data_IF_844962355637
#
_entry.id   IF_844962355637
#
_cell.length_a   1.000
_cell.length_b   1.000
_cell.length_c   1.000
_cell.angle_alpha   90.00
_cell.angle_beta   90.00
_cell.angle_gamma   90.00
#
_symmetry.space_group_name_H-M   'P 1'
#
loop_
_entity.id
_entity.type
_entity.pdbx_description
1 polymer ?
#
# COMPACT_ATOMS: atom_id res chain seq x y z
N UNK A 1 -25.93 -5.98 17.60
CA UNK A 1 -24.41 -5.66 17.61
C UNK A 1 -24.26 -6.99 19.15
N UNK A 2 -23.43 -8.24 18.74
CA UNK A 2 -23.40 -8.74 19.67
C UNK A 2 -22.18 -8.59 20.90
N UNK A 3 -22.89 -8.95 22.08
CA UNK A 3 -21.76 -8.65 22.90
C UNK A 3 -20.54 -10.03 23.39
N UNK A 4 -19.73 -9.98 23.72
CA UNK A 4 -19.15 -11.14 24.29
C UNK A 4 -18.09 -10.25 25.89
N UNK A 5 -18.55 -11.32 26.58
CA UNK A 5 -17.25 -11.27 27.77
C UNK A 5 -15.80 -11.65 27.31
N UNK A 6 -15.06 -10.44 27.56
CA UNK A 6 -13.63 -10.92 27.12
C UNK A 6 -12.87 -10.31 28.71
N UNK A 7 -13.58 -10.68 29.56
CA UNK A 7 -13.20 -10.30 31.05
C UNK A 7 -11.69 -10.87 31.31
N UNK A 8 -11.80 -12.19 30.70
CA UNK A 8 -10.67 -13.68 31.36
C UNK A 8 -9.56 -13.34 30.17
N UNK A 9 -9.66 -11.96 29.40
CA UNK A 9 -8.78 -12.25 28.36
C UNK A 9 -7.66 -11.45 28.41
N UNK A 10 -6.45 -11.79 29.10
CA UNK A 10 -5.08 -11.09 29.58
C UNK A 10 -3.98 -10.66 28.48
N UNK A 11 -3.30 -9.53 28.60
CA UNK A 11 -2.39 -8.67 27.66
C UNK A 11 -1.60 -10.14 27.22
N UNK A 12 -1.08 -11.10 27.74
CA UNK A 12 0.04 -12.09 27.73
C UNK A 12 -0.97 -13.10 26.40
N UNK A 13 -2.20 -13.17 26.44
CA UNK A 13 -3.02 -13.98 25.40
C UNK A 13 -3.65 -13.14 24.41
N UNK A 14 -3.66 -11.66 24.33
CA UNK A 14 -3.35 -11.02 23.04
C UNK A 14 -2.57 -10.95 22.68
N UNK A 15 -1.34 -10.75 23.27
CA UNK A 15 0.34 -10.86 22.81
C UNK A 15 0.33 -11.90 21.57
N UNK A 16 0.28 -13.70 22.37
CA UNK A 16 0.45 -14.88 21.90
C UNK A 16 -0.27 -14.64 20.65
N UNK A 17 -1.68 -14.39 20.48
CA UNK A 17 -2.83 -14.93 19.32
C UNK A 17 -1.73 -13.65 18.19
N UNK A 18 -1.32 -12.62 18.42
CA UNK A 18 -1.09 -12.00 17.68
C UNK A 18 0.06 -12.29 16.71
N UNK A 19 0.94 -12.84 17.59
CA UNK A 19 2.11 -13.37 16.98
C UNK A 19 2.19 -14.74 16.58
N UNK A 20 0.93 -15.78 16.79
CA UNK A 20 0.98 -16.66 16.22
C UNK A 20 -0.04 -17.13 14.79
N UNK A 21 -1.01 -15.86 14.89
CA UNK A 21 -1.95 -15.87 14.01
C UNK A 21 -1.94 -14.75 12.93
N UNK A 22 -1.29 -13.65 13.42
CA UNK A 22 -1.68 -12.00 13.12
C UNK A 22 -0.34 -11.47 12.53
N UNK A 23 0.74 -12.22 12.81
CA UNK A 23 2.20 -11.89 11.87
C UNK A 23 2.45 -12.33 10.79
N UNK A 24 3.52 -12.51 9.87
CA UNK A 24 3.77 -12.33 8.73
C UNK A 24 2.80 -12.58 7.72
N UNK A 25 2.68 -13.86 6.85
CA UNK A 25 2.28 -13.96 5.63
C UNK A 25 0.79 -14.58 6.49
N UNK A 26 -0.57 -14.03 6.08
CA UNK A 26 -1.63 -14.12 6.35
C UNK A 26 -2.62 -13.93 5.31
N UNK A 27 -3.60 -14.90 5.52
CA UNK A 27 -4.97 -14.66 4.27
C UNK A 27 -5.80 -13.84 5.29
N UNK A 28 -6.40 -12.55 4.70
CA UNK A 28 -7.31 -12.10 4.82
C UNK A 28 -8.56 -11.78 3.74
N UNK A 29 -9.60 -12.05 4.66
CA UNK A 29 -10.99 -11.38 4.06
C UNK A 29 -11.29 -10.02 4.31
N UNK A 30 -10.97 -9.41 3.19
CA UNK A 30 -11.35 -7.62 2.78
C UNK A 30 -12.89 -7.73 3.77
N UNK A 31 -13.55 -6.46 4.02
CA UNK A 31 -14.34 -6.03 4.80
C UNK A 31 -15.45 -5.86 3.71
N UNK A 32 -16.97 -5.58 3.92
CA UNK A 32 -18.09 -5.68 3.05
C UNK A 32 -17.69 -3.94 2.93
N UNK A 33 -17.36 -2.80 4.30
CA UNK A 33 -17.53 -1.43 4.09
C UNK A 33 -16.06 -1.31 3.23
N UNK A 34 -15.51 -1.51 2.40
CA UNK A 34 -14.29 -1.66 1.44
C UNK A 34 -14.78 -1.08 -0.26
N UNK A 35 -13.49 -0.15 -0.70
CA UNK A 35 -13.51 0.67 -1.57
C UNK A 35 -13.33 -0.69 -3.03
N UNK A 36 -13.27 -2.04 -2.69
CA UNK A 36 -12.90 -2.76 -3.44
C UNK A 36 -13.69 -2.79 -4.75
N UNK A 37 -13.18 -3.23 -5.70
CA UNK A 37 -15.06 -3.50 -6.51
C UNK A 37 -15.29 -5.10 -6.99
N UNK A 38 -16.30 -5.48 -7.43
CA UNK A 38 -16.57 -7.06 -7.17
C UNK A 38 -17.75 -6.62 -8.39
N UNK A 39 -17.74 -7.61 -9.70
CA UNK A 39 -18.40 -7.20 -10.93
C UNK A 39 -18.84 -5.51 -11.06
N UNK A 40 -17.53 -4.85 -10.93
CA UNK A 40 -17.12 -3.73 -11.38
C UNK A 40 -18.27 -2.51 -10.44
N UNK A 41 -19.21 -2.94 -9.30
CA UNK A 41 -19.43 -2.33 -8.38
C UNK A 41 -18.93 -2.50 -6.91
N UNK A 42 -18.58 -1.29 -6.01
CA UNK A 42 -17.49 -1.29 -4.82
C UNK A 42 -18.50 -1.83 -3.73
N UNK A 43 -17.78 -3.08 -2.77
CA UNK A 43 -18.47 -3.24 -1.96
C UNK A 43 -19.21 -2.96 -0.49
N UNK A 44 -18.63 -1.36 -0.50
CA UNK A 44 -19.44 -0.60 0.32
C UNK A 44 -20.82 0.08 -0.20
N UNK A 45 -20.73 -0.21 -1.72
CA UNK A 45 -22.58 -0.02 -1.88
C UNK A 45 -23.34 -0.88 -1.76
N UNK A 46 -23.00 -2.53 -1.75
CA UNK A 46 -23.43 -3.43 -1.33
C UNK A 46 -23.72 -3.60 -0.27
N UNK A 47 -22.95 -3.40 0.60
CA UNK A 47 -23.12 -2.99 2.37
C UNK A 47 -24.35 -1.79 2.73
N UNK A 48 -24.54 -1.20 1.79
CA UNK A 48 -25.84 0.09 1.85
C UNK A 48 -26.73 -0.53 1.37
N UNK A 49 -26.55 -1.71 0.58
CA UNK A 49 -28.00 -1.93 0.09
C UNK A 49 -28.74 -3.67 0.52
N UNK A 50 -27.53 -3.83 1.77
CA UNK A 50 -28.29 -4.75 2.72
C UNK A 50 -27.80 -6.42 2.32
N UNK A 51 -26.91 -5.83 0.78
CA UNK A 51 -26.31 -7.32 0.10
C UNK A 51 -25.37 -7.83 0.75
N UNK A 52 -25.02 -8.93 0.98
CA UNK A 52 -23.54 -9.78 1.15
C UNK A 52 -23.24 -10.61 0.06
N UNK A 53 -21.49 -9.79 0.02
CA UNK A 53 -20.86 -10.71 -1.37
C UNK A 53 -20.06 -11.23 -0.77
N UNK A 54 -19.66 -12.53 -1.53
CA UNK A 54 -18.74 -13.95 -1.03
C UNK A 54 -17.35 -12.77 -1.66
N UNK A 55 -16.60 -12.54 -0.46
CA UNK A 55 -15.48 -12.42 -0.89
C UNK A 55 -13.90 -13.25 -0.67
N UNK A 56 -13.49 -13.45 -1.54
CA UNK A 56 -12.30 -14.25 -1.59
C UNK A 56 -10.66 -13.57 -0.88
N UNK A 57 -10.83 -14.75 0.51
CA UNK A 57 -9.37 -14.25 0.90
C UNK A 57 -8.26 -13.75 0.41
N UNK A 58 -7.78 -12.88 0.69
CA UNK A 58 -5.82 -12.01 0.08
C UNK A 58 -5.05 -12.56 0.72
N UNK A 59 -3.72 -12.30 -0.10
CA UNK A 59 -3.10 -12.86 1.35
C UNK A 59 -2.09 -11.47 1.32
N UNK A 60 -1.48 -11.00 2.87
CA UNK A 60 -1.12 -9.82 3.00
C UNK A 60 -0.19 -10.26 3.86
N UNK A 61 0.67 -9.56 4.46
CA UNK A 61 1.87 -9.38 4.91
C UNK A 61 2.72 -8.84 6.19
N UNK A 62 2.27 -8.95 7.49
CA UNK A 62 2.34 -8.26 8.68
C UNK A 62 3.82 -8.38 9.12
N UNK A 63 4.46 -7.02 8.92
CA UNK A 63 5.81 -7.09 9.26
C UNK A 63 5.79 -7.25 10.58
N UNK A 64 5.00 -6.36 11.35
CA UNK A 64 5.56 -6.05 12.67
C UNK A 64 3.80 -5.54 13.07
N UNK A 65 3.70 -6.38 14.49
CA UNK A 65 2.42 -6.20 14.96
C UNK A 65 2.30 -5.95 16.46
N UNK A 66 2.72 -4.72 17.03
CA UNK A 66 3.27 -4.72 18.30
C UNK A 66 1.64 -4.39 19.42
N UNK A 67 1.40 -4.88 20.80
CA UNK A 67 0.62 -5.09 21.06
C UNK A 67 0.63 -4.21 22.84
N UNK A 68 0.19 -3.20 23.32
CA UNK A 68 0.54 -2.38 24.50
C UNK A 68 -1.16 -2.42 25.47
N UNK A 69 -1.08 -2.67 26.83
CA UNK A 69 -1.91 -2.93 27.59
C UNK A 69 -2.52 -1.24 27.77
N UNK A 70 -3.70 -0.66 28.29
CA UNK A 70 -3.61 0.67 28.59
C UNK A 70 -4.40 0.09 30.01
N UNK A 71 -5.22 1.28 30.80
CA UNK A 71 -5.04 1.73 31.61
C UNK A 71 -7.28 1.08 31.93
N UNK A 72 -7.88 0.72 30.26
CA UNK A 72 -8.86 0.20 30.32
C UNK A 72 -8.10 -1.55 29.81
N UNK A 73 -8.71 -2.50 30.89
CA UNK A 73 -8.18 -3.86 30.61
C UNK A 73 -8.99 -4.30 29.72
N UNK A 74 -10.00 -3.91 28.43
CA UNK A 74 -10.40 -4.24 27.29
C UNK A 74 -9.94 -3.18 26.15
N UNK A 75 -9.11 -2.04 26.21
CA UNK A 75 -8.82 -1.05 25.38
C UNK A 75 -6.94 -1.70 25.35
N UNK A 76 -6.51 -1.65 23.84
CA UNK A 76 -5.08 -2.06 23.69
C UNK A 76 -4.32 -1.13 22.56
N UNK A 77 -3.50 -0.77 23.04
CA UNK A 77 -2.91 0.00 22.11
C UNK A 77 -1.79 -0.65 20.77
N UNK A 78 -2.41 -0.52 19.99
CA UNK A 78 -1.67 -1.31 18.36
C UNK A 78 -0.69 -0.61 17.66
N UNK A 79 0.50 -1.18 17.37
CA UNK A 79 1.13 -0.37 16.13
C UNK A 79 1.60 -1.96 15.29
N UNK A 80 0.88 -1.20 13.83
CA UNK A 80 1.29 -2.34 13.14
C UNK A 80 1.63 -1.79 11.75
N UNK A 81 2.83 -2.62 11.18
CA UNK A 81 3.74 -2.14 10.10
C UNK A 81 3.24 -3.09 8.67
N UNK A 82 2.38 -3.23 7.86
CA UNK A 82 1.99 -3.93 6.91
C UNK A 82 2.01 -4.09 5.49
N UNK A 83 2.29 -4.58 4.75
CA UNK A 83 1.87 -4.52 2.97
C UNK A 83 0.63 -3.88 2.86
N UNK A 84 0.66 -3.46 1.40
CA UNK A 84 -0.51 -2.33 0.40
C UNK A 84 -1.54 -3.55 0.94
N UNK A 85 -2.77 -2.85 0.64
CA UNK A 85 -4.46 -3.30 0.77
C UNK A 85 -4.74 -4.06 2.53
N UNK A 86 -3.83 -4.45 3.10
CA UNK A 86 -3.96 -4.95 4.54
C UNK A 86 -5.38 -4.01 4.89
N UNK A 87 -6.29 -4.49 5.40
CA UNK A 87 -7.32 -3.84 6.27
C UNK A 87 -7.13 -4.33 7.91
N UNK A 88 -6.46 -3.31 8.24
CA UNK A 88 -6.45 -2.47 9.79
C UNK A 88 -7.29 -3.17 10.77
N UNK A 89 -9.17 -2.86 10.09
CA UNK A 89 -10.19 -3.07 10.89
C UNK A 89 -10.26 -4.62 10.66
N UNK A 90 -9.78 -4.87 9.98
CA UNK A 90 -9.88 -6.87 9.68
C UNK A 90 -9.13 -7.37 10.67
N UNK A 91 -7.64 -7.03 10.91
CA UNK A 91 -6.83 -7.69 11.98
C UNK A 91 -7.76 -7.56 13.39
N UNK A 92 -8.55 -6.26 13.62
CA UNK A 92 -8.44 -5.83 14.75
C UNK A 92 -10.01 -7.34 14.93
N UNK A 93 -10.37 -6.89 14.42
CA UNK A 93 -11.63 -8.41 13.97
C UNK A 93 -11.58 -9.89 14.11
N UNK A 94 -10.57 -9.77 13.31
CA UNK A 94 -10.02 -11.51 13.28
C UNK A 94 -8.95 -11.86 15.10
N UNK A 95 -8.22 -10.53 15.72
CA UNK A 95 -7.59 -10.79 16.91
C UNK A 95 -9.14 -11.40 17.82
N UNK A 96 -10.05 -10.47 17.97
CA UNK A 96 -10.94 -10.56 18.58
C UNK A 96 -11.92 -11.94 18.68
N UNK A 97 -12.12 -12.48 17.29
CA UNK A 97 -12.61 -13.90 16.94
C UNK A 97 -11.70 -14.93 17.47
N UNK A 98 -10.48 -14.55 17.32
CA UNK A 98 -9.46 -15.75 17.52
C UNK A 98 -9.23 -15.71 18.83
N UNK A 99 -9.64 -14.83 19.64
CA UNK A 99 -9.79 -14.39 21.42
C UNK A 99 -11.17 -14.86 21.77
N UNK A 100 -11.74 -15.69 21.24
CA UNK A 100 -13.12 -16.14 21.45
C UNK A 100 -13.86 -15.17 21.41
N UNK A 101 -14.37 -14.06 20.92
CA UNK A 101 -15.16 -13.11 21.38
C UNK A 101 -14.97 -11.85 19.91
N UNK A 102 -15.34 -10.89 20.30
CA UNK A 102 -15.12 -9.90 19.45
C UNK A 102 -14.11 -8.53 19.34
N UNK A 103 -14.05 -8.01 18.83
CA UNK A 103 -13.56 -6.29 18.45
C UNK A 103 -13.04 -5.54 17.85
N UNK A 104 -12.91 -4.40 17.73
CA UNK A 104 -12.94 -3.40 16.47
C UNK A 104 -12.07 -2.12 16.74
N UNK A 105 -11.68 -1.63 16.11
CA UNK A 105 -10.73 -0.11 16.08
C UNK A 105 -11.57 0.66 16.79
N UNK A 106 -11.12 1.72 17.65
CA UNK A 106 -11.88 2.86 18.02
C UNK A 106 -11.40 4.00 17.52
N UNK A 107 -9.66 3.84 17.04
CA UNK A 107 -9.27 4.76 16.56
C UNK A 107 -8.27 4.21 15.63
N UNK A 108 -7.99 5.18 14.91
CA UNK A 108 -6.96 4.13 14.12
C UNK A 108 -5.93 5.91 13.36
N UNK A 109 -4.60 6.16 13.49
CA UNK A 109 -3.47 6.81 12.76
C UNK A 109 -2.18 6.19 11.58
N UNK A 110 -2.27 6.45 10.39
CA UNK A 110 -1.62 6.15 9.62
C UNK A 110 -0.32 7.26 9.91
N UNK A 111 0.73 6.74 10.53
CA UNK A 111 1.92 7.36 10.79
C UNK A 111 2.98 7.48 9.21
N UNK A 112 3.18 6.36 8.63
CA UNK A 112 3.51 6.48 7.32
C UNK A 112 2.96 5.52 6.33
N UNK A 113 3.17 5.91 4.92
CA UNK A 113 3.39 5.62 3.99
C UNK A 113 4.52 5.18 2.98
N UNK A 114 5.07 4.44 2.97
CA UNK A 114 6.44 3.91 1.82
C UNK A 114 7.42 4.94 3.07
N UNK A 115 8.00 5.87 2.06
CA UNK A 115 8.90 6.51 2.96
C UNK A 115 8.22 7.81 3.72
N UNK A 116 7.17 8.11 3.40
CA UNK A 116 6.33 9.52 3.66
C UNK A 116 6.18 8.86 4.97
N UNK A 117 6.40 9.96 5.90
CA UNK A 117 6.46 9.90 7.31
C UNK A 117 5.00 10.58 7.51
N UNK A 118 4.40 10.85 8.88
CA UNK A 118 3.91 12.09 9.53
C UNK A 118 4.47 13.55 9.92
N UNK A 119 5.22 13.31 9.81
CA UNK A 119 6.45 14.79 10.37
C UNK A 119 6.57 15.36 8.40
N UNK A 120 6.06 14.67 7.43
CA UNK A 120 6.32 15.44 5.90
C UNK A 120 5.19 15.91 5.94
N UNK A 121 4.01 15.81 6.66
CA UNK A 121 2.67 16.63 6.60
C UNK A 121 2.45 17.62 6.26
N UNK A 122 1.35 18.55 5.97
CA UNK A 122 1.14 19.87 6.12
C UNK A 122 -0.14 19.49 6.53
N UNK A 123 -0.50 20.82 7.13
CA UNK A 123 -2.26 20.93 7.49
C UNK A 123 -3.18 21.41 6.24
N UNK A 124 -4.40 21.30 6.38
CA UNK A 124 -5.24 20.82 5.05
C UNK A 124 -5.42 22.24 4.94
N UNK A 125 -5.77 23.31 5.98
CA UNK A 125 -5.56 24.89 5.50
C UNK A 125 -4.42 25.48 4.83
N UNK A 126 -2.84 24.74 5.11
CA UNK A 126 -1.86 25.18 4.82
C UNK A 126 -1.11 25.02 3.44
N UNK A 127 -1.65 23.90 2.81
CA UNK A 127 -0.60 22.53 2.30
C UNK A 127 0.55 23.07 1.78
N UNK A 128 1.69 22.11 1.78
CA UNK A 128 2.60 22.31 1.20
C UNK A 128 3.05 21.27 0.60
N UNK A 129 3.32 21.74 -0.73
CA UNK A 129 3.67 20.10 -2.05
C UNK A 129 4.98 19.60 -2.08
N UNK A 130 5.06 18.83 -2.10
CA UNK A 130 6.28 18.03 -2.24
C UNK A 130 6.34 18.08 -4.53
N UNK A 131 7.63 18.39 -4.35
CA UNK A 131 7.91 18.38 -5.71
C UNK A 131 7.97 17.16 -6.41
N UNK A 132 7.93 16.78 -7.49
CA UNK A 132 7.62 15.78 -8.42
C UNK A 132 8.79 14.85 -7.85
N UNK A 133 9.81 15.72 -8.20
CA UNK A 133 11.27 14.90 -7.96
C UNK A 133 11.43 14.25 -6.77
N UNK A 134 11.38 14.50 -5.33
CA UNK A 134 10.82 14.39 -4.03
C UNK A 134 10.03 13.12 -3.92
N UNK A 135 9.16 13.45 -4.71
CA UNK A 135 8.29 11.72 -4.39
C UNK A 135 8.94 10.85 -5.47
N UNK A 136 10.10 10.52 -6.13
CA UNK A 136 10.28 9.48 -7.09
C UNK A 136 12.13 9.30 -6.55
N UNK A 137 12.12 10.48 -5.94
CA UNK A 137 14.18 10.38 -5.29
C UNK A 137 14.73 8.83 -4.78
N UNK A 138 13.63 8.11 -4.44
CA UNK A 138 13.95 6.53 -3.64
C UNK A 138 13.96 5.79 -5.03
N UNK A 139 13.48 5.88 -6.50
CA UNK A 139 13.46 5.10 -7.42
C UNK A 139 15.22 4.95 -8.23
N UNK A 140 15.41 3.98 -8.55
CA UNK A 140 17.02 3.87 -9.04
C UNK A 140 15.99 4.92 -10.74
N UNK A 141 17.42 5.80 -10.78
CA UNK A 141 16.91 7.13 -12.07
C UNK A 141 17.90 6.16 -12.99
N UNK A 142 17.33 6.67 -14.73
CA UNK A 142 17.37 6.39 -15.62
C UNK A 142 17.52 7.88 -16.47
N UNK A 143 18.46 8.34 -16.86
CA UNK A 143 18.53 9.55 -17.76
C UNK A 143 18.76 8.98 -19.06
N UNK A 144 17.88 9.43 -20.27
CA UNK A 144 17.72 9.32 -21.20
C UNK A 144 18.16 10.75 -22.27
N UNK A 145 18.44 10.13 -23.64
CA UNK A 145 18.96 11.34 -24.77
C UNK A 145 17.59 12.10 -25.01
N UNK A 146 17.70 13.26 -25.73
CA UNK A 146 16.60 14.02 -26.73
C UNK A 146 15.74 13.37 -26.93
N UNK A 147 15.82 12.05 -28.12
CA UNK A 147 15.01 11.60 -29.23
C UNK A 147 14.38 10.28 -28.32
N UNK A 148 15.02 9.67 -26.93
CA UNK A 148 14.27 8.49 -26.27
C UNK A 148 13.30 9.60 -25.45
N UNK A 149 13.84 10.38 -25.00
CA UNK A 149 13.24 11.38 -24.05
C UNK A 149 11.69 11.96 -24.39
N UNK A 150 11.09 12.50 -25.55
CA UNK A 150 10.28 12.64 -26.62
C UNK A 150 9.58 11.53 -26.66
N UNK A 151 9.81 10.40 -27.40
CA UNK A 151 9.21 9.18 -27.02
C UNK A 151 8.52 9.03 -25.51
N UNK A 152 9.49 8.89 -24.48
CA UNK A 152 8.71 8.59 -22.91
C UNK A 152 7.56 9.76 -23.02
N UNK A 153 8.07 10.87 -23.10
CA UNK A 153 6.86 12.02 -22.89
C UNK A 153 5.47 11.89 -23.83
N UNK A 154 5.44 10.72 -24.85
CA UNK A 154 4.70 10.45 -26.22
C UNK A 154 3.96 8.60 -24.91
N UNK A 155 4.75 8.55 -23.76
CA UNK A 155 4.07 7.08 -23.59
C UNK A 155 4.81 5.90 -23.88
N UNK A 156 5.51 5.71 -24.73
CA UNK A 156 6.16 4.16 -25.47
C UNK A 156 6.99 3.86 -24.50
N UNK A 157 6.78 2.47 -24.98
CA UNK A 157 7.71 1.58 -23.98
C UNK A 157 8.85 1.93 -24.20
N UNK A 158 9.66 1.44 -23.77
CA UNK A 158 11.11 1.59 -23.77
C UNK A 158 12.24 0.42 -23.32
N UNK A 159 13.38 0.46 -23.79
CA UNK A 159 13.74 -1.35 -23.91
C UNK A 159 14.58 -1.03 -22.45
N UNK A 160 14.57 -1.82 -21.72
CA UNK A 160 15.31 -2.05 -20.36
C UNK A 160 16.91 -1.99 -20.66
N UNK A 161 18.04 -1.54 -20.67
CA UNK A 161 19.63 -1.72 -20.72
C UNK A 161 20.15 -0.97 -19.52
N UNK A 162 21.13 -2.02 -19.32
CA UNK A 162 22.04 -1.53 -17.74
C UNK A 162 22.72 -0.34 -18.11
N UNK A 163 23.04 -0.35 -19.78
CA UNK A 163 24.11 0.55 -19.86
C UNK A 163 23.74 2.05 -20.15
N UNK A 164 22.89 2.29 -20.48
CA UNK A 164 21.65 3.38 -20.03
C UNK A 164 20.94 3.60 -18.62
N UNK A 165 21.72 2.77 -17.50
CA UNK A 165 21.38 3.36 -16.31
C UNK A 165 20.06 2.55 -15.72
N UNK A 166 19.73 1.56 -16.37
CA UNK A 166 17.91 0.93 -16.20
C UNK A 166 19.04 -0.63 -15.27
N UNK A 167 19.14 0.24 -13.63
CA UNK A 167 19.76 -0.77 -12.51
C UNK A 167 18.42 -1.09 -12.05
N UNK A 168 18.25 -2.60 -11.42
CA UNK A 168 17.40 -3.04 -10.86
C UNK A 168 16.02 -3.68 -11.24
N UNK A 169 15.22 -4.06 -10.57
CA UNK A 169 14.19 -4.71 -11.16
C UNK A 169 12.64 -3.81 -11.17
N UNK A 170 13.04 -2.08 -11.17
CA UNK A 170 12.30 -1.24 -11.05
C UNK A 170 11.04 -1.04 -9.90
N UNK A 171 10.16 -0.01 -9.66
CA UNK A 171 10.32 0.69 -10.51
C UNK A 171 11.69 2.22 -10.87
N UNK A 172 11.59 2.18 -11.53
CA UNK A 172 12.52 3.30 -11.92
C UNK A 172 11.90 5.09 -12.41
N UNK A 173 12.97 5.68 -12.25
CA UNK A 173 12.45 7.13 -12.21
C UNK A 173 13.35 7.74 -13.29
N UNK A 174 12.53 8.24 -14.65
CA UNK A 174 12.73 8.35 -15.92
C UNK A 174 13.20 10.21 -15.96
N UNK A 175 14.25 10.54 -16.60
CA UNK A 175 14.81 11.91 -16.97
C UNK A 175 15.42 12.42 -17.97
N UNK A 176 14.63 13.25 -18.77
CA UNK A 176 14.97 13.60 -19.98
C UNK A 176 16.64 14.68 -19.81
N UNK A 177 16.92 15.35 -20.99
CA UNK A 177 17.62 16.26 -20.75
C UNK A 177 17.57 17.58 -19.88
N UNK A 178 18.49 18.17 -19.34
CA UNK A 178 18.44 18.95 -18.20
C UNK A 178 17.84 18.53 -17.01
N UNK A 179 17.53 17.87 -16.34
CA UNK A 179 17.31 17.49 -15.31
C UNK A 179 15.52 17.06 -15.13
N UNK A 180 15.11 17.34 -16.06
CA UNK A 180 13.34 17.36 -16.43
C UNK A 180 13.06 15.59 -16.36
N UNK A 181 12.41 15.64 -15.00
CA UNK A 181 11.40 13.78 -14.61
C UNK A 181 10.41 13.77 -16.17
N UNK A 182 10.05 12.70 -16.77
CA UNK A 182 9.51 12.65 -17.43
C UNK A 182 8.39 11.36 -17.13
N UNK A 183 9.02 11.02 -15.83
CA UNK A 183 7.81 10.12 -15.44
C UNK A 183 8.19 8.82 -14.61
N UNK A 184 7.84 7.85 -14.21
CA UNK A 184 8.04 6.85 -13.73
C UNK A 184 7.52 5.39 -14.20
N UNK A 185 8.62 4.17 -14.75
CA UNK A 185 8.32 3.24 -15.33
C UNK A 185 8.61 1.94 -14.90
N UNK A 186 7.98 0.72 -15.19
CA UNK A 186 7.69 -0.38 -14.72
C UNK A 186 8.26 -1.72 -15.90
N UNK A 187 8.74 -2.62 -15.16
CA UNK A 187 9.17 -3.63 -16.28
C UNK A 187 7.64 -4.23 -16.91
N UNK A 188 7.71 -4.65 -18.12
CA UNK A 188 6.96 -5.47 -18.40
C UNK A 188 7.35 -7.02 -18.52
N UNK A 189 6.34 -7.53 -18.90
CA UNK A 189 6.45 -9.08 -19.16
C UNK A 189 6.84 -9.24 -21.04
N UNK A 190 6.76 -8.25 -21.72
CA UNK A 190 7.00 -8.30 -23.12
C UNK A 190 8.40 -7.99 -23.10
N UNK A 191 8.90 -8.38 -24.50
CA UNK A 191 10.59 -8.10 -25.16
C UNK A 191 10.59 -7.76 -26.16
N UNK A 192 11.98 -6.96 -26.71
CA UNK A 192 11.89 -6.50 -27.81
C UNK A 192 12.39 -7.82 -28.66
N UNK A 193 12.68 -7.53 -30.24
CA UNK A 193 12.83 -8.65 -30.91
C UNK A 193 14.48 -9.33 -30.53
N UNK A 194 14.78 -8.45 -30.24
CA UNK A 194 16.58 -9.07 -29.44
C UNK A 194 16.67 -9.36 -27.89
N UNK A 195 15.33 -9.61 -27.22
CA UNK A 195 15.19 -10.54 -25.98
C UNK A 195 15.23 -9.51 -24.63
N UNK A 196 15.45 -7.83 -24.74
CA UNK A 196 15.58 -7.16 -23.62
C UNK A 196 14.22 -7.00 -23.22
N UNK A 197 13.82 -6.85 -22.33
CA UNK A 197 12.89 -6.70 -21.55
C UNK A 197 12.15 -5.11 -21.75
N UNK A 198 11.17 -4.96 -21.87
CA UNK A 198 10.73 -3.86 -21.90
C UNK A 198 9.93 -2.78 -20.90
N UNK A 199 10.31 -1.75 -20.83
CA UNK A 199 9.65 -0.91 -19.31
C UNK A 199 8.36 -0.23 -19.44
N UNK A 200 7.57 0.08 -18.96
CA UNK A 200 6.07 0.85 -19.69
C UNK A 200 6.19 1.46 -18.76
N UNK A 201 5.29 3.30 -19.06
CA UNK A 201 5.69 4.03 -18.27
C UNK A 201 3.71 3.54 -17.11
N UNK A 202 4.27 3.90 -15.68
CA UNK A 202 2.99 4.18 -15.12
C UNK A 202 2.60 5.15 -14.86
N UNK A 203 3.16 6.32 -15.04
CA UNK A 203 3.21 7.80 -14.98
C UNK A 203 3.85 8.50 -15.97
N UNK A 204 3.31 9.43 -16.65
CA UNK A 204 4.04 10.04 -17.73
C UNK A 204 3.60 11.51 -17.02
N UNK A 205 4.70 12.57 -16.61
CA UNK A 205 4.54 13.50 -16.96
C UNK A 205 4.58 14.95 -17.70
N UNK A 206 3.43 15.22 -18.47
CA UNK A 206 3.07 16.00 -19.09
C UNK A 206 3.60 17.78 -18.32
N UNK A 207 4.49 18.08 -19.76
CA UNK A 207 4.52 19.44 -18.81
C UNK A 207 3.78 20.20 -19.85
N UNK A 208 2.87 21.09 -18.93
CA UNK A 208 2.31 22.34 -20.09
C UNK A 208 3.12 23.59 -20.20
N UNK A 209 3.68 23.85 -21.46
CA UNK A 209 4.95 24.35 -22.16
C UNK A 209 3.89 25.78 -21.32
#
# INVERSE_FOLDING_TARGET
>A
LETFNMSAVTAADVQRVVRENLTGDILQVPPMVSALKVDGKRLHEYAREGVEIERKARPVHISRFDIEATDDPLVYRMSVECSSGTYVRTLADDLGRLLGGGAHLRRLRRTRVGRFTEEMTSALESPQLLSEVGLVEHLARVDLDAETADRALHGAMLPVDVALGWVGDGPWSVYGPNDVLLGVYEPTASQTGLGLTLAKPTVVIAFSG
#
